data_IF_670825890977
#
_entry.id   IF_670825890977
#
_cell.length_a   1.000
_cell.length_b   1.000
_cell.length_c   1.000
_cell.angle_alpha   90.00
_cell.angle_beta   90.00
_cell.angle_gamma   90.00
#
_symmetry.space_group_name_H-M   'P 1'
#
loop_
_entity.id
_entity.type
_entity.pdbx_description
1 polymer ?
#
# COMPACT_ATOMS: atom_id res chain seq x y z
N UNK A 1 28.82 10.73 0.40
CA UNK A 1 27.54 10.91 1.74
C UNK A 1 25.96 11.60 0.98
N UNK A 2 26.04 12.77 0.62
CA UNK A 2 24.83 12.98 0.17
C UNK A 2 24.22 12.24 -0.75
N UNK A 3 24.30 12.05 -1.72
CA UNK A 3 24.27 10.74 -2.85
C UNK A 3 23.66 9.97 -2.31
N UNK A 4 24.31 9.17 -1.03
CA UNK A 4 23.96 8.11 -0.47
C UNK A 4 22.96 8.26 0.25
N UNK A 5 22.72 9.10 1.41
CA UNK A 5 21.58 9.73 1.95
C UNK A 5 20.43 9.91 1.14
N UNK A 6 20.47 10.43 0.19
CA UNK A 6 19.09 10.67 -1.25
C UNK A 6 19.04 8.89 -0.94
N UNK A 7 19.88 8.11 -1.42
CA UNK A 7 19.65 7.03 -1.77
C UNK A 7 18.66 6.27 -0.70
N UNK A 8 19.56 6.26 0.29
CA UNK A 8 18.88 5.92 1.82
C UNK A 8 17.32 6.44 2.44
N UNK A 9 17.21 7.89 1.70
CA UNK A 9 15.71 8.68 2.12
C UNK A 9 15.03 8.15 1.16
N UNK A 10 15.20 7.88 -0.21
CA UNK A 10 14.46 7.47 -1.01
C UNK A 10 13.55 6.39 -0.56
N UNK A 11 14.78 5.23 -0.56
CA UNK A 11 14.08 3.40 -0.31
C UNK A 11 13.49 3.48 1.09
N UNK A 12 13.68 4.59 2.23
CA UNK A 12 12.81 4.38 3.10
C UNK A 12 11.77 5.13 3.11
N UNK A 13 11.45 6.32 2.48
CA UNK A 13 9.87 6.77 2.76
C UNK A 13 8.90 6.02 3.02
N UNK A 14 8.12 6.74 4.04
CA UNK A 14 6.70 6.40 4.73
C UNK A 14 5.96 5.74 3.89
N UNK A 15 5.55 6.48 2.94
CA UNK A 15 4.80 6.15 1.86
C UNK A 15 4.77 4.68 1.33
N UNK A 16 5.74 4.60 1.23
CA UNK A 16 6.20 2.82 0.65
C UNK A 16 5.43 1.86 1.41
N UNK A 17 5.87 2.03 2.40
CA UNK A 17 4.55 1.19 3.91
C UNK A 17 3.12 1.50 3.53
N UNK A 18 2.97 2.61 3.65
CA UNK A 18 1.42 3.02 3.90
C UNK A 18 1.16 2.30 2.44
N UNK A 19 1.70 2.33 1.28
CA UNK A 19 0.82 2.05 -0.27
C UNK A 19 1.05 0.69 -0.01
N UNK A 20 2.13 -0.17 0.34
CA UNK A 20 1.98 -1.70 0.34
C UNK A 20 1.13 -1.84 1.88
N UNK A 21 0.40 -1.39 2.79
CA UNK A 21 -0.90 -1.61 3.68
C UNK A 21 -2.14 -1.42 3.32
N UNK A 22 -2.15 0.09 2.22
CA UNK A 22 -3.47 0.14 1.75
C UNK A 22 -3.97 -0.78 0.60
N UNK A 23 -2.78 -1.57 -0.22
CA UNK A 23 -2.79 -2.19 -1.35
C UNK A 23 -3.18 -3.93 -0.23
N UNK A 24 -2.75 -4.24 0.55
CA UNK A 24 -3.41 -5.33 1.21
C UNK A 24 -4.66 -5.03 1.68
N UNK A 25 -5.12 -3.59 2.23
CA UNK A 25 -6.64 -4.03 2.76
C UNK A 25 -7.31 -3.96 1.82
N UNK A 26 -6.72 -3.78 0.54
CA UNK A 26 -7.20 -3.54 -1.12
C UNK A 26 -8.05 -4.62 -1.30
N UNK A 27 -6.87 -5.46 -1.28
CA UNK A 27 -7.11 -7.10 -1.72
C UNK A 27 -7.89 -7.99 -1.02
N UNK A 28 -7.88 -7.82 0.64
CA UNK A 28 -8.61 -8.36 1.45
C UNK A 28 -10.47 -7.45 1.26
N UNK A 29 -10.77 -6.45 0.67
CA UNK A 29 -11.95 -5.89 0.90
C UNK A 29 -12.41 -6.76 -0.49
N UNK A 30 -11.51 -6.88 -1.85
CA UNK A 30 -12.28 -6.68 -3.25
C UNK A 30 -12.28 -8.42 -2.83
N UNK A 31 -11.89 -9.51 -2.11
CA UNK A 31 -12.14 -10.35 -1.41
C UNK A 31 -13.73 -10.97 -0.97
N UNK A 32 -13.89 -10.22 -0.14
CA UNK A 32 -14.92 -9.83 0.55
C UNK A 32 -15.95 -9.12 -0.22
N UNK A 33 -15.82 -8.39 -1.19
CA UNK A 33 -16.93 -7.94 -1.66
C UNK A 33 -17.55 -9.26 -3.08
N UNK A 34 -16.05 -10.05 -3.56
CA UNK A 34 -16.37 -11.07 -4.27
C UNK A 34 -17.28 -12.04 -3.51
N UNK A 35 -17.11 -12.33 -2.14
CA UNK A 35 -17.95 -13.19 -1.93
C UNK A 35 -18.76 -13.03 -1.49
N UNK A 36 -19.21 -11.85 -0.77
CA UNK A 36 -20.44 -11.18 -0.88
C UNK A 36 -21.63 -10.74 -1.79
N UNK A 37 -20.59 -10.70 -3.00
CA UNK A 37 -21.85 -10.55 -4.19
C UNK A 37 -22.53 -11.94 -4.73
N UNK A 38 -21.42 -12.89 -4.52
CA UNK A 38 -21.80 -14.19 -5.35
C UNK A 38 -22.87 -14.69 -4.02
N UNK A 39 -22.59 -14.26 -2.31
CA UNK A 39 -23.64 -15.02 -1.72
C UNK A 39 -25.22 -14.34 -1.79
N UNK A 40 -25.35 -13.49 -2.66
CA UNK A 40 -26.17 -12.14 -2.64
C UNK A 40 -26.90 -13.06 -4.33
N UNK A 41 -25.89 -13.01 -4.81
CA UNK A 41 -26.62 -13.67 -6.29
C UNK A 41 -26.98 -15.14 -5.89
N UNK A 42 -26.51 -16.02 -5.23
CA UNK A 42 -27.20 -17.26 -4.06
C UNK A 42 -28.49 -16.93 -3.54
N UNK A 43 -28.65 -15.99 -2.53
CA UNK A 43 -30.18 -15.83 -2.15
C UNK A 43 -31.08 -15.33 -2.91
N UNK A 44 -30.58 -14.52 -4.08
CA UNK A 44 -31.75 -13.99 -5.31
C UNK A 44 -31.82 -15.34 -5.93
N UNK A 45 -31.04 -16.41 -6.07
CA UNK A 45 -32.05 -17.15 -6.82
C UNK A 45 -33.24 -18.35 -5.99
N UNK A 46 -32.63 -17.99 -4.32
CA UNK A 46 -33.62 -18.98 -3.38
C UNK A 46 -34.89 -17.86 -3.66
N UNK A 47 -34.95 -16.62 -3.71
CA UNK A 47 -36.30 -15.52 -3.51
C UNK A 47 -37.12 -15.92 -5.10
N UNK A 48 -36.12 -16.13 -6.54
CA UNK A 48 -37.11 -16.24 -7.29
C UNK A 48 -37.53 -17.60 -7.51
N UNK A 49 -36.93 -18.68 -6.92
CA UNK A 49 -37.75 -20.14 -6.42
C UNK A 49 -38.69 -19.93 -5.64
N UNK A 50 -38.57 -19.39 -4.57
CA UNK A 50 -39.67 -19.04 -3.32
C UNK A 50 -40.96 -18.35 -4.03
N UNK A 51 -41.02 -17.68 -4.72
CA UNK A 51 -41.96 -17.00 -5.38
C UNK A 51 -42.35 -17.79 -6.54
N UNK A 52 -41.94 -18.54 -7.02
CA UNK A 52 -42.36 -19.46 -8.18
C UNK A 52 -43.35 -20.97 -7.44
N UNK A 53 -42.49 -21.00 -6.22
CA UNK A 53 -42.90 -22.06 -5.54
C UNK A 53 -44.63 -21.56 -4.89
N UNK A 54 -44.83 -19.82 -4.52
CA UNK A 54 -45.74 -19.34 -3.73
C UNK A 54 -46.82 -19.33 -4.99
N UNK A 55 -46.52 -18.63 -6.43
CA UNK A 55 -47.24 -18.77 -7.68
C UNK A 55 -48.13 -20.13 -7.95
N UNK A 56 -47.40 -21.15 -8.03
CA UNK A 56 -47.69 -22.67 -7.97
C UNK A 56 -49.06 -22.58 -7.01
N UNK A 57 -48.57 -22.19 -6.02
CA UNK A 57 -50.16 -22.66 -4.87
C UNK A 57 -51.32 -21.88 -5.06
N UNK A 58 -50.70 -20.55 -5.35
CA UNK A 58 -51.87 -19.29 -5.44
C UNK A 58 -52.41 -19.67 -6.92
N UNK A 59 -51.99 -20.34 -8.33
CA UNK A 59 -52.62 -20.81 -9.92
C UNK A 59 -53.04 -21.98 -9.52
N UNK A 60 -53.10 -22.94 -8.34
CA UNK A 60 -53.45 -24.36 -8.74
C UNK A 60 -54.89 -23.62 -7.64
N UNK A 61 -55.00 -22.92 -6.73
CA UNK A 61 -56.02 -22.10 -5.66
C UNK A 61 -57.17 -21.44 -6.52
N UNK A 62 -56.60 -20.49 -7.41
CA UNK A 62 -57.67 -20.44 -8.18
C UNK A 62 -58.40 -21.27 -9.08
N UNK A 63 -57.51 -22.02 -9.79
CA UNK A 63 -58.09 -23.21 -10.24
C UNK A 63 -59.35 -24.13 -9.64
N UNK A 64 -58.74 -24.16 -8.75
CA UNK A 64 -59.77 -25.12 -7.70
C UNK A 64 -60.82 -24.10 -7.36
N UNK A 65 -61.20 -22.81 -6.81
CA UNK A 65 -61.68 -21.63 -6.71
C UNK A 65 -62.86 -21.64 -7.90
N UNK A 66 -62.15 -21.44 -9.61
CA UNK A 66 -62.88 -21.58 -10.06
C UNK A 66 -63.98 -22.60 -10.72
N UNK A 67 -63.68 -23.62 -10.11
CA UNK A 67 -64.13 -25.52 -10.53
C UNK A 67 -65.07 -25.60 -8.97
N UNK A 68 -65.44 -24.97 -7.83
CA UNK A 68 -65.98 -24.77 -6.89
C UNK A 68 -66.88 -23.85 -7.18
N UNK A 69 -66.79 -22.41 -7.75
CA UNK A 69 -67.99 -21.33 -8.24
C UNK A 69 -68.82 -21.79 -9.14
N UNK A 70 -68.28 -22.88 -9.95
CA UNK A 70 -68.74 -23.03 -11.02
C UNK A 70 -69.92 -24.34 -11.07
N UNK A 71 -69.78 -24.85 -9.82
CA UNK A 71 -70.90 -25.98 -9.19
C UNK A 71 -70.60 -27.22 -9.78
N UNK A 72 -69.77 -27.67 -10.88
CA UNK A 72 -70.00 -28.85 -10.95
C UNK A 72 -69.31 -29.77 -10.31
N UNK A 73 -70.36 -30.93 -10.55
CA UNK A 73 -69.31 -32.53 -9.41
C UNK A 73 -70.46 -32.83 -8.92
N UNK A 74 -70.21 -33.71 -7.89
CA UNK A 74 -71.14 -34.07 -6.36
C UNK A 74 -70.63 -33.54 -5.61
N UNK A 75 -71.97 -33.71 -4.35
CA UNK A 75 -71.75 -32.67 -3.06
C UNK A 75 -70.31 -32.93 -2.25
N UNK A 76 -70.00 -34.77 -2.46
CA UNK A 76 -68.71 -35.20 -2.13
C UNK A 76 -67.38 -34.45 -2.89
N UNK A 77 -67.71 -34.36 -3.69
CA UNK A 77 -66.57 -33.67 -4.90
C UNK A 77 -66.39 -31.82 -4.90
N UNK A 78 -67.40 -31.15 -4.20
CA UNK A 78 -68.09 -29.89 -4.19
C UNK A 78 -66.92 -29.71 -2.59
N UNK A 79 -67.60 -30.98 -1.58
CA UNK A 79 -66.76 -30.87 0.22
C UNK A 79 -65.34 -31.07 -0.14
N UNK A 80 -64.89 -31.90 -1.22
CA UNK A 80 -62.95 -32.06 -1.07
C UNK A 80 -62.30 -31.38 -1.98
N UNK A 81 -63.43 -30.21 -2.46
CA UNK A 81 -62.22 -28.56 -3.09
C UNK A 81 -62.71 -27.82 -2.30
N UNK A 82 -63.78 -27.66 -1.27
CA UNK A 82 -63.32 -26.90 -0.13
C UNK A 82 -62.36 -27.20 1.03
N UNK A 83 -61.79 -28.41 1.28
CA UNK A 83 -61.03 -29.28 2.07
C UNK A 83 -59.64 -28.41 1.31
N UNK A 84 -59.54 -28.80 -0.21
CA UNK A 84 -57.91 -28.31 -0.75
C UNK A 84 -57.97 -27.04 -0.30
N UNK A 85 -58.66 -26.19 -0.43
CA UNK A 85 -58.63 -24.82 -0.79
C UNK A 85 -58.80 -24.44 0.33
N UNK A 86 -58.88 -25.19 1.50
CA UNK A 86 -58.56 -24.71 2.97
C UNK A 86 -56.85 -24.65 3.77
N UNK A 87 -56.67 -26.59 2.67
CA UNK A 87 -55.15 -26.97 2.61
C UNK A 87 -54.46 -26.06 1.87
N UNK A 88 -54.85 -25.11 0.78
CA UNK A 88 -53.72 -24.95 -0.11
C UNK A 88 -53.64 -22.90 0.31
N UNK A 89 -54.88 -22.61 1.18
CA UNK A 89 -54.39 -21.10 1.89
C UNK A 89 -53.11 -21.53 2.74
N UNK A 90 -53.52 -22.52 3.91
CA UNK A 90 -52.21 -22.60 4.92
C UNK A 90 -50.93 -23.04 3.94
N UNK A 91 -50.83 -23.81 3.23
CA UNK A 91 -49.85 -23.89 2.83
C UNK A 91 -49.17 -22.26 1.72
N UNK A 92 -49.75 -21.88 1.16
CA UNK A 92 -49.67 -20.34 0.38
C UNK A 92 -48.94 -19.43 1.48
N UNK A 93 -49.60 -19.54 3.14
CA UNK A 93 -49.24 -18.70 4.11
C UNK A 93 -47.88 -19.33 4.63
N UNK A 94 -47.43 -20.62 4.13
CA UNK A 94 -46.14 -20.95 5.16
C UNK A 94 -45.05 -20.74 4.14
N UNK A 95 -45.63 -20.45 2.92
CA UNK A 95 -44.54 -20.18 1.88
C UNK A 95 -44.29 -19.00 1.81
N UNK A 96 -45.32 -18.36 1.73
CA UNK A 96 -44.91 -16.34 2.01
C UNK A 96 -44.23 -16.07 2.91
N UNK A 97 -44.39 -16.91 4.21
CA UNK A 97 -43.18 -16.57 5.34
C UNK A 97 -42.20 -16.84 5.01
N UNK A 98 -41.98 -17.78 4.55
CA UNK A 98 -40.41 -18.38 3.88
C UNK A 98 -40.04 -17.56 2.97
N UNK A 99 -40.58 -16.87 1.85
CA UNK A 99 -40.31 -15.76 1.07
C UNK A 99 -39.78 -15.02 1.91
N UNK A 100 -40.40 -14.14 2.75
CA UNK A 100 -40.22 -12.78 3.62
C UNK A 100 -38.88 -13.35 4.25
N UNK A 101 -38.74 -14.02 5.41
CA UNK A 101 -37.39 -14.41 5.15
C UNK A 101 -36.32 -14.82 4.40
N UNK A 102 -36.42 -15.72 3.22
CA UNK A 102 -35.85 -15.38 1.64
C UNK A 102 -34.85 -14.22 1.38
N UNK A 103 -36.30 -12.99 1.68
CA UNK A 103 -36.16 -11.54 1.16
C UNK A 103 -35.47 -10.87 2.12
N UNK A 104 -35.23 -10.44 3.27
CA UNK A 104 -34.93 -10.14 4.40
C UNK A 104 -33.60 -10.40 4.63
N UNK A 105 -33.11 -11.71 4.05
CA UNK A 105 -31.59 -11.90 4.05
C UNK A 105 -30.70 -11.44 2.73
N UNK A 106 -31.75 -11.36 1.77
CA UNK A 106 -31.19 -10.62 0.66
C UNK A 106 -31.00 -9.50 0.68
N UNK A 107 -31.76 -9.08 0.95
CA UNK A 107 -32.08 -7.52 1.39
C UNK A 107 -30.79 -6.76 2.44
N UNK A 108 -30.62 -7.48 3.62
CA UNK A 108 -29.39 -7.46 4.24
C UNK A 108 -27.97 -7.88 3.58
N UNK A 109 -27.80 -8.55 2.60
CA UNK A 109 -26.96 -8.85 2.20
C UNK A 109 -26.12 -7.76 0.52
N UNK A 110 -27.35 -7.40 0.31
CA UNK A 110 -27.65 -6.37 -0.92
C UNK A 110 -27.09 -4.90 -0.03
N UNK A 111 -27.32 -4.88 0.98
CA UNK A 111 -26.70 -3.50 1.81
C UNK A 111 -25.49 -3.45 2.14
N UNK A 112 -24.79 -4.86 2.98
CA UNK A 112 -23.92 -5.43 3.25
C UNK A 112 -22.55 -5.10 2.07
N UNK A 113 -23.28 -5.25 0.46
CA UNK A 113 -22.33 -5.10 -0.92
C UNK A 113 -22.20 -3.80 -0.93
N UNK A 114 -23.36 -2.98 -0.78
CA UNK A 114 -23.46 -1.42 -0.93
C UNK A 114 -22.59 -1.31 -0.12
N UNK A 115 -22.27 -1.23 1.23
CA UNK A 115 -21.08 -0.63 2.39
C UNK A 115 -19.51 -0.94 1.50
N UNK A 116 -19.52 -2.27 1.37
CA UNK A 116 -18.04 -2.75 1.24
C UNK A 116 -17.50 -1.78 -0.67
N UNK A 117 -18.84 -1.46 -1.38
CA UNK A 117 -18.24 -0.50 -2.79
C UNK A 117 -17.90 0.44 -2.63
N UNK A 118 -18.51 0.61 -1.06
CA UNK A 118 -18.34 2.48 -1.07
C UNK A 118 -16.91 2.55 -0.23
N UNK A 119 -16.68 1.91 0.55
CA UNK A 119 -15.38 1.39 1.23
C UNK A 119 -14.14 1.07 0.46
N UNK A 120 -14.56 0.57 -0.62
CA UNK A 120 -13.42 -0.10 -1.72
C UNK A 120 -13.31 1.54 -3.19
N UNK A 121 -14.37 2.66 -2.71
CA UNK A 121 -14.21 3.70 -3.45
C UNK A 121 -13.13 4.59 -2.80
N UNK A 122 -13.64 4.88 -1.22
CA UNK A 122 -12.96 5.33 -0.25
C UNK A 122 -11.49 4.85 -0.38
N UNK A 123 -11.01 3.61 -0.15
CA UNK A 123 -9.75 3.26 -0.14
C UNK A 123 -9.25 3.51 -1.28
N UNK A 124 -9.46 3.57 -2.57
CA UNK A 124 -8.79 3.81 -4.02
C UNK A 124 -8.81 5.28 -4.04
N UNK A 125 -9.16 5.98 -3.03
CA UNK A 125 -9.28 7.57 -3.33
C UNK A 125 -8.56 7.77 -1.97
N UNK A 126 -7.67 7.03 -0.82
CA UNK A 126 -6.71 7.35 -0.06
C UNK A 126 -5.44 6.91 -0.62
N UNK A 127 -6.06 5.73 -1.58
CA UNK A 127 -4.41 4.78 -1.90
C UNK A 127 -3.89 5.51 -3.17
N UNK A 128 -4.50 6.16 -3.99
CA UNK A 128 -4.00 7.27 -4.90
C UNK A 128 -3.84 8.35 -4.09
N UNK A 129 -4.16 9.05 -3.40
CA UNK A 129 -3.05 9.99 -2.46
C UNK A 129 -2.30 9.64 -1.78
N UNK A 130 -1.70 8.96 -1.60
CA UNK A 130 -0.85 8.08 -0.82
C UNK A 130 0.18 8.20 -1.86
N UNK A 131 -0.34 6.96 -3.15
CA UNK A 131 0.96 7.43 -4.09
C UNK A 131 1.54 8.09 -4.98
N UNK A 132 0.39 9.67 -4.83
CA UNK A 132 0.60 10.63 -5.49
C UNK A 132 1.49 11.18 -4.86
N UNK A 133 1.44 11.56 -3.58
CA UNK A 133 2.06 11.90 -2.36
C UNK A 133 3.60 11.41 -2.25
N UNK A 134 3.89 9.73 -2.70
CA UNK A 134 5.25 8.95 -2.75
C UNK A 134 5.88 9.65 -3.89
N UNK A 135 5.13 10.05 -5.27
CA UNK A 135 5.16 10.35 -6.41
C UNK A 135 6.14 11.67 -5.98
N UNK A 136 5.48 12.33 -5.62
CA UNK A 136 6.30 13.98 -5.50
C UNK A 136 7.16 13.74 -5.35
N UNK A 137 7.43 13.02 -3.53
CA UNK A 137 8.48 13.22 -2.74
C UNK A 137 9.99 12.50 -3.84
N UNK A 138 9.56 11.03 -4.20
CA UNK A 138 10.41 10.53 -5.31
C UNK A 138 11.06 11.88 -6.21
N UNK A 139 9.77 12.27 -7.04
CA UNK A 139 10.81 13.71 -7.81
C UNK A 139 11.45 14.80 -7.10
N UNK A 140 11.27 14.69 -6.04
CA UNK A 140 11.99 16.15 -5.67
C UNK A 140 13.36 15.38 -5.18
N UNK A 141 13.63 13.88 -4.03
CA UNK A 141 14.93 13.44 -4.35
C UNK A 141 15.62 13.26 -5.68
N UNK A 142 15.01 12.71 -7.03
CA UNK A 142 15.65 12.33 -7.67
C UNK A 142 16.03 14.19 -8.21
N UNK A 143 15.63 14.80 -8.41
CA UNK A 143 15.88 16.56 -8.87
C UNK A 143 17.41 16.71 -7.55
N UNK A 144 17.16 16.51 -6.23
CA UNK A 144 18.34 16.56 -5.70
C UNK A 144 19.39 15.33 -6.10
N UNK A 145 19.27 15.02 -6.08
CA UNK A 145 20.31 14.08 -6.71
C UNK A 145 21.30 14.34 -8.11
N UNK A 146 20.45 14.47 -8.77
CA UNK A 146 20.69 15.26 -10.51
C UNK A 146 21.63 16.40 -10.24
N UNK A 147 21.39 17.39 -8.92
CA UNK A 147 21.97 18.50 -8.62
C UNK A 147 23.05 17.96 -8.23
N UNK A 148 23.48 17.53 -7.07
CA UNK A 148 24.87 16.76 -6.58
C UNK A 148 25.46 16.20 -7.43
N UNK A 149 24.83 15.33 -8.15
CA UNK A 149 25.24 14.58 -9.27
C UNK A 149 26.59 15.39 -10.23
N UNK A 150 25.48 16.53 -10.89
CA UNK A 150 26.29 16.91 -11.74
C UNK A 150 27.32 18.12 -11.08
N UNK A 151 27.36 18.34 -9.96
CA UNK A 151 28.52 19.34 -8.72
C UNK A 151 29.28 18.26 -8.82
N UNK A 152 29.03 16.99 -8.43
CA UNK A 152 29.78 16.15 -8.18
C UNK A 152 30.96 16.08 -9.61
N UNK A 153 30.58 15.83 -11.24
CA UNK A 153 31.30 15.70 -12.26
C UNK A 153 31.61 16.82 -12.55
N UNK A 154 31.46 18.11 -12.07
CA UNK A 154 32.20 19.22 -12.70
C UNK A 154 32.88 19.71 -11.80
N UNK A 155 33.04 19.03 -10.42
CA UNK A 155 34.29 18.63 -9.54
C UNK A 155 35.43 18.16 -9.94
N UNK A 156 34.99 16.62 -10.41
CA UNK A 156 35.62 15.19 -10.90
C UNK A 156 36.22 15.80 -11.68
N UNK A 157 35.59 16.71 -12.97
CA UNK A 157 36.45 17.37 -13.97
C UNK A 157 37.96 18.03 -13.84
N UNK A 158 37.63 18.88 -12.16
CA UNK A 158 38.74 19.74 -11.92
C UNK A 158 39.60 19.40 -11.06
N UNK A 159 39.66 17.83 -11.18
CA UNK A 159 40.45 17.00 -10.15
C UNK A 159 40.97 15.82 -11.04
N UNK A 160 42.98 15.94 -10.72
CA UNK A 160 42.94 14.83 -11.58
C UNK A 160 42.71 13.51 -10.93
N UNK A 161 42.66 12.27 -12.44
CA UNK A 161 42.21 10.97 -12.07
C UNK A 161 42.63 10.48 -11.01
N UNK A 162 43.96 10.79 -10.73
CA UNK A 162 44.84 9.57 -9.91
C UNK A 162 44.02 9.87 -8.24
N UNK A 163 43.92 10.95 -8.11
CA UNK A 163 42.91 11.45 -6.72
C UNK A 163 41.61 11.50 -6.75
N UNK A 164 41.24 11.01 -7.91
CA UNK A 164 40.04 10.25 -8.11
C UNK A 164 40.14 9.38 -7.10
N UNK A 165 40.77 8.64 -8.23
CA UNK A 165 40.97 6.69 -7.89
C UNK A 165 41.11 6.66 -6.61
N UNK A 166 42.15 7.33 -6.17
CA UNK A 166 42.44 7.14 -4.34
C UNK A 166 41.69 7.32 -3.97
N UNK A 167 40.36 8.77 -3.37
CA UNK A 167 39.37 9.32 -3.05
C UNK A 167 38.48 7.84 -3.11
N UNK A 168 38.13 7.14 -4.39
CA UNK A 168 36.83 6.20 -4.27
C UNK A 168 37.26 5.10 -3.27
N UNK A 169 38.72 4.57 -3.37
CA UNK A 169 38.94 3.67 -3.19
C UNK A 169 38.64 3.87 -1.69
N UNK A 170 39.15 4.77 -0.75
CA UNK A 170 39.07 5.25 0.15
C UNK A 170 37.98 5.54 0.96
N UNK A 171 37.00 5.91 0.33
CA UNK A 171 35.48 6.09 0.13
C UNK A 171 35.01 4.71 0.06
N UNK A 172 34.49 3.78 -0.47
CA UNK A 172 34.62 2.57 -0.42
C UNK A 172 34.51 1.84 0.29
N UNK A 173 36.05 1.84 1.35
CA UNK A 173 36.38 0.96 2.35
C UNK A 173 36.21 2.08 3.61
N UNK A 174 35.44 3.22 3.93
CA UNK A 174 35.18 4.12 4.93
C UNK A 174 33.68 4.73 4.76
N UNK A 175 32.66 3.91 4.36
CA UNK A 175 31.38 4.03 4.79
C UNK A 175 31.02 4.88 4.22
N UNK A 176 31.21 5.50 2.98
CA UNK A 176 31.06 6.44 2.16
C UNK A 176 32.06 8.01 2.08
N UNK A 177 32.68 7.83 2.97
CA UNK A 177 33.86 9.19 3.21
C UNK A 177 34.95 8.62 3.00
N UNK A 178 35.62 9.30 1.64
CA UNK A 178 37.34 9.43 1.77
C UNK A 178 37.99 10.45 1.72
N UNK A 179 37.04 11.39 2.09
CA UNK A 179 38.11 12.56 2.81
C UNK A 179 37.37 13.00 3.62
N UNK A 180 38.30 13.96 5.05
CA UNK A 180 37.29 14.43 5.90
C UNK A 180 38.68 16.00 6.31
N UNK A 181 37.97 16.74 6.89
CA UNK A 181 38.33 18.10 7.71
C UNK A 181 39.86 17.86 8.51
N UNK A 182 40.81 18.21 8.64
CA UNK A 182 41.94 18.28 10.13
C UNK A 182 41.22 19.42 10.74
N UNK A 183 40.63 19.35 12.11
CA UNK A 183 40.38 19.88 13.18
C UNK A 183 41.04 20.03 14.41
N UNK A 184 41.62 21.23 14.62
CA UNK A 184 42.42 21.05 15.80
C UNK A 184 43.47 19.65 16.60
N UNK A 185 43.86 19.25 15.16
CA UNK A 185 44.52 18.06 15.50
C UNK A 185 44.30 16.75 15.66
N UNK A 186 43.01 16.82 15.22
CA UNK A 186 41.88 15.82 15.09
C UNK A 186 41.14 15.33 13.38
N UNK A 187 41.19 14.12 13.20
CA UNK A 187 40.79 13.75 11.63
C UNK A 187 39.32 13.82 12.09
N UNK A 188 38.04 14.58 11.03
CA UNK A 188 37.19 14.52 11.08
C UNK A 188 36.19 13.29 11.12
N UNK A 189 36.63 12.31 10.68
CA UNK A 189 36.61 11.03 10.19
C UNK A 189 36.48 10.41 10.63
N UNK A 190 37.47 9.63 11.55
CA UNK A 190 37.87 8.87 12.68
C UNK A 190 37.50 9.57 14.04
N UNK A 191 37.63 10.98 14.03
CA UNK A 191 37.56 11.72 15.31
C UNK A 191 39.19 11.07 16.34
N UNK A 192 39.69 10.42 16.14
CA UNK A 192 41.13 10.54 16.43
C UNK A 192 42.26 11.43 16.58
N UNK A 193 42.74 11.48 17.44
CA UNK A 193 43.86 12.96 17.85
C UNK A 193 45.15 11.86 16.93
N UNK A 194 45.60 13.06 16.07
CA UNK A 194 46.15 13.04 15.78
C UNK A 194 47.81 12.90 16.00
N UNK A 195 49.33 12.28 16.19
CA UNK A 195 50.08 12.09 17.13
C UNK A 195 51.06 13.49 17.00
N UNK A 196 52.05 13.81 17.49
CA UNK A 196 52.93 14.83 17.22
C UNK A 196 54.02 14.54 16.01
N UNK A 197 54.12 14.15 15.93
CA UNK A 197 55.05 13.30 14.56
C UNK A 197 54.47 13.94 13.58
N UNK A 198 52.76 12.83 13.55
CA UNK A 198 52.16 13.48 12.43
C UNK A 198 51.32 15.04 12.02
N UNK A 199 51.53 15.75 13.21
CA UNK A 199 51.25 17.00 12.76
C UNK A 199 52.28 17.67 12.52
N UNK A 200 53.89 17.42 12.76
CA UNK A 200 54.51 18.34 11.84
C UNK A 200 55.14 18.09 10.98
N UNK A 201 54.58 16.61 10.66
CA UNK A 201 54.87 15.82 8.79
C UNK A 201 53.86 17.03 8.24
N UNK A 202 52.33 17.34 8.75
CA UNK A 202 51.47 18.04 7.77
C UNK A 202 51.55 19.27 7.84
N UNK A 203 52.56 19.76 8.99
CA UNK A 203 52.86 21.44 8.79
C UNK A 203 53.61 21.35 7.85
N UNK A 204 54.95 20.57 7.87
CA UNK A 204 55.72 20.80 6.73
C UNK A 204 55.74 20.54 5.21
N UNK A 205 54.37 19.30 4.68
CA UNK A 205 54.19 19.05 4.22
C UNK A 205 53.54 20.12 2.63
N UNK A 206 54.08 20.46 1.36
CA UNK A 206 53.54 21.23 0.46
C UNK A 206 51.82 21.39 0.01
N UNK A 207 51.61 22.70 0.07
CA UNK A 207 50.22 22.81 -0.24
C UNK A 207 49.41 21.43 -1.08
N UNK A 208 50.01 21.02 -1.72
CA UNK A 208 49.32 19.92 -2.98
C UNK A 208 49.52 18.82 -2.08
N UNK A 209 50.38 18.47 -1.30
CA UNK A 209 50.46 17.03 -0.98
C UNK A 209 49.50 16.43 -0.33
N UNK A 210 48.99 15.34 -1.17
CA UNK A 210 47.72 14.86 -0.53
C UNK A 210 48.48 14.04 0.73
N UNK A 211 47.45 14.17 1.94
CA UNK A 211 47.81 13.78 3.22
C UNK A 211 46.67 13.04 3.70
N UNK A 212 47.05 12.12 4.52
CA UNK A 212 46.25 10.76 5.01
C UNK A 212 46.20 10.73 6.39
N UNK A 213 45.25 10.33 6.96
CA UNK A 213 45.12 9.87 8.66
C UNK A 213 45.49 8.40 8.30
N UNK A 214 46.63 8.03 9.53
CA UNK A 214 47.62 7.03 9.56
C UNK A 214 46.26 5.89 10.35
N UNK A 215 45.73 6.35 10.94
CA UNK A 215 44.24 5.89 11.94
C UNK A 215 43.33 5.14 10.77
N UNK A 216 42.85 6.09 10.01
CA UNK A 216 41.94 5.19 9.28
C UNK A 216 42.00 5.42 7.42
N UNK A 217 42.87 6.13 7.61
CA UNK A 217 43.31 6.15 5.73
C UNK A 217 42.58 7.37 4.85
N UNK A 218 41.94 8.15 5.63
CA UNK A 218 40.95 9.03 4.89
C UNK A 218 41.96 10.41 4.36
N UNK A 219 41.65 10.92 3.61
CA UNK A 219 42.25 12.07 3.07
C UNK A 219 41.92 12.76 3.89
N UNK A 220 43.63 13.75 4.17
CA UNK A 220 42.71 14.85 5.26
C UNK A 220 42.74 16.37 4.87
N UNK A 221 42.34 17.00 5.17
CA UNK A 221 41.59 18.32 4.30
C UNK A 221 42.51 19.41 5.25
N UNK A 222 43.28 20.04 4.76
CA UNK A 222 43.66 21.57 5.81
C UNK A 222 43.30 22.31 5.19
N UNK A 223 42.47 22.83 6.94
CA UNK A 223 41.83 24.59 6.87
C UNK A 223 42.23 25.27 7.85
N UNK A 224 41.71 26.55 8.22
CA UNK A 224 42.01 27.18 8.93
C UNK A 224 41.99 26.58 10.24
N UNK A 225 40.97 25.64 10.32
CA UNK A 225 40.71 25.53 11.65
C UNK A 225 41.57 23.87 11.91
N UNK A 226 42.72 23.70 11.18
CA UNK A 226 43.43 22.58 11.24
C UNK A 226 44.45 22.75 12.90
N UNK A 227 44.14 23.74 13.21
CA UNK A 227 45.14 24.28 14.49
C UNK A 227 46.39 24.49 14.06
N UNK A 228 47.24 24.26 12.62
CA UNK A 228 48.40 24.50 12.16
C UNK A 228 48.91 25.80 12.09
N UNK A 229 50.43 26.06 12.78
CA UNK A 229 50.64 27.02 12.16
C UNK A 229 50.32 28.16 10.98
N UNK A 230 49.57 29.07 11.08
CA UNK A 230 49.72 30.52 9.88
C UNK A 230 50.98 30.96 9.43
N UNK A 231 50.81 30.31 7.90
CA UNK A 231 52.29 31.04 7.56
C UNK A 231 52.18 31.96 6.87
#
# INVERSE_FOLDING_TARGET
>A
MRLDQIEHATSNLPQHREVTALEDEARTLDTQLVNSRTALSDVQREVDKSEADVQLVRDRAARDRARLDAGTGTAKDLQALQHELTSLSRRQSELEDIELEIMERAEALAEHVTVLERDQRDLATRLAAVVEARDLAMGDYAGERDTVAGRRAATVESVGEDLVALYERIRSGNGGIGASELSQGRCGGCHMELNQVDMNRITQAPPDEVLRCEECGRILVRTAESGLPQT
#
